data_IF_558205026235
#
_entry.id   IF_558205026235
#
_cell.length_a   1.000
_cell.length_b   1.000
_cell.length_c   1.000
_cell.angle_alpha   90.00
_cell.angle_beta   90.00
_cell.angle_gamma   90.00
#
_symmetry.space_group_name_H-M   'P 1'
#
loop_
_entity.id
_entity.type
_entity.pdbx_description
1 polymer ?
#
# COMPACT_ATOMS: atom_id res chain seq x y z
N UNK A 1 64.02 -14.02 -8.20
CA UNK A 1 63.21 -14.15 -7.23
C UNK A 1 63.51 -15.06 -5.60
N UNK A 2 63.84 -13.92 -5.01
CA UNK A 2 63.80 -14.52 -2.99
C UNK A 2 62.59 -14.65 -2.76
N UNK A 3 62.39 -15.69 -1.85
CA UNK A 3 60.99 -16.07 -1.32
C UNK A 3 60.97 -16.56 -0.11
N UNK A 4 60.75 -15.33 0.75
CA UNK A 4 61.46 -15.21 2.49
C UNK A 4 59.96 -16.28 2.78
N UNK A 5 59.97 -17.03 3.61
CA UNK A 5 58.87 -17.32 4.07
C UNK A 5 59.12 -17.54 5.86
N UNK A 6 58.67 -17.17 6.09
CA UNK A 6 58.11 -17.05 7.72
C UNK A 6 57.11 -18.13 8.36
N UNK A 7 57.28 -19.15 9.45
CA UNK A 7 56.88 -20.00 9.51
C UNK A 7 56.77 -19.85 11.35
N UNK A 8 55.77 -20.47 12.43
CA UNK A 8 56.10 -20.60 13.44
C UNK A 8 55.66 -22.14 13.66
N UNK A 9 56.29 -22.75 14.47
CA UNK A 9 56.49 -23.98 14.84
C UNK A 9 55.67 -24.19 16.41
N UNK A 10 54.72 -24.75 17.16
CA UNK A 10 54.29 -24.92 17.85
C UNK A 10 54.32 -26.85 18.12
N UNK A 11 54.73 -26.90 19.50
CA UNK A 11 53.88 -28.42 19.87
C UNK A 11 52.57 -29.20 19.32
N UNK A 12 52.81 -30.79 18.70
CA UNK A 12 51.72 -31.11 18.34
C UNK A 12 50.45 -31.16 19.38
N UNK A 13 50.66 -31.33 20.60
CA UNK A 13 49.80 -31.55 21.68
C UNK A 13 48.89 -30.05 22.49
N UNK A 14 49.41 -28.97 21.62
CA UNK A 14 49.03 -27.71 21.54
C UNK A 14 47.96 -27.75 20.26
N UNK A 15 46.56 -27.27 20.46
CA UNK A 15 45.96 -26.77 19.36
C UNK A 15 45.74 -25.52 18.70
N UNK A 16 46.49 -25.60 17.25
CA UNK A 16 46.84 -24.06 16.70
C UNK A 16 45.03 -23.70 16.59
N UNK A 17 45.03 -22.25 17.44
CA UNK A 17 43.62 -21.37 16.83
C UNK A 17 44.19 -20.25 16.33
N UNK A 18 43.52 -20.11 14.99
CA UNK A 18 43.96 -18.86 14.71
C UNK A 18 43.09 -17.60 15.27
N UNK A 19 43.37 -16.64 15.79
CA UNK A 19 43.12 -15.31 16.30
C UNK A 19 42.32 -14.94 15.52
N UNK A 20 40.50 -14.91 15.73
CA UNK A 20 39.52 -14.58 14.97
C UNK A 20 39.85 -13.03 14.83
N UNK A 21 39.73 -12.56 13.13
CA UNK A 21 39.91 -11.05 13.07
C UNK A 21 38.75 -10.95 13.69
N UNK A 22 38.56 -9.15 14.02
CA UNK A 22 37.54 -8.59 14.01
C UNK A 22 37.00 -8.13 13.09
N UNK A 23 36.07 -8.28 12.29
CA UNK A 23 35.39 -7.51 11.37
C UNK A 23 35.11 -6.95 11.55
N UNK A 24 35.44 -5.71 10.08
CA UNK A 24 35.27 -4.46 10.25
C UNK A 24 33.78 -3.81 10.68
N UNK A 25 33.12 -2.75 10.68
CA UNK A 25 32.21 -2.67 11.81
C UNK A 25 31.63 -1.70 9.79
N UNK A 26 30.42 -1.96 9.57
CA UNK A 26 29.47 -1.70 8.71
C UNK A 26 28.55 -0.71 8.81
N UNK A 27 28.72 0.38 8.32
CA UNK A 27 27.56 1.72 8.53
C UNK A 27 26.00 1.28 7.13
N UNK A 28 25.06 2.37 7.03
CA UNK A 28 24.13 2.14 6.17
C UNK A 28 24.88 2.31 4.84
N UNK A 29 24.27 1.67 3.93
CA UNK A 29 25.19 1.46 2.39
C UNK A 29 23.49 1.42 1.27
N UNK A 30 23.53 2.22 0.10
CA UNK A 30 22.34 1.79 -0.54
C UNK A 30 22.35 0.85 -1.51
N UNK A 31 21.84 -0.18 -1.98
CA UNK A 31 21.82 -0.65 -2.85
C UNK A 31 20.41 -0.89 -4.12
N UNK A 32 20.40 -1.83 -4.72
CA UNK A 32 19.31 -1.81 -5.81
C UNK A 32 18.52 -3.34 -5.32
N UNK A 33 17.13 -3.20 -5.34
CA UNK A 33 16.55 -4.56 -5.99
C UNK A 33 17.14 -5.41 -6.56
N UNK A 34 17.66 -7.00 -7.17
CA UNK A 34 17.74 -7.18 -8.04
C UNK A 34 16.77 -8.68 -8.45
N UNK A 35 16.80 -9.43 -9.78
CA UNK A 35 16.32 -10.99 -9.87
C UNK A 35 16.23 -11.38 -11.52
N UNK A 36 15.84 -11.90 -11.48
CA UNK A 36 15.88 -12.99 -12.89
C UNK A 36 15.40 -11.84 -14.01
N UNK A 37 15.63 -12.09 -15.04
CA UNK A 37 15.13 -11.24 -16.42
C UNK A 37 14.06 -11.20 -16.55
N UNK A 38 13.51 -10.43 -16.66
CA UNK A 38 11.75 -10.08 -16.88
C UNK A 38 10.68 -10.18 -15.87
N UNK A 39 11.43 -10.06 -14.16
CA UNK A 39 10.08 -10.18 -13.60
C UNK A 39 10.26 -8.85 -12.80
N UNK A 40 9.10 -8.63 -11.94
CA UNK A 40 9.24 -7.84 -11.34
C UNK A 40 9.19 -8.08 -10.06
N UNK A 41 8.96 -8.73 -9.64
CA UNK A 41 9.35 -9.25 -8.17
C UNK A 41 10.09 -10.40 -8.26
N UNK A 42 11.31 -10.45 -7.30
CA UNK A 42 11.80 -11.86 -6.99
C UNK A 42 12.07 -12.08 -5.30
N UNK A 43 10.89 -12.96 -4.94
CA UNK A 43 10.98 -13.27 -3.24
C UNK A 43 10.99 -14.28 -2.85
N UNK A 44 11.43 -15.25 -1.51
CA UNK A 44 11.32 -16.36 -1.04
C UNK A 44 10.07 -16.21 -0.51
N UNK A 45 10.11 -17.70 0.05
CA UNK A 45 8.49 -17.46 1.22
C UNK A 45 8.76 -16.80 3.02
N UNK A 46 10.33 -16.33 3.05
CA UNK A 46 10.02 -15.34 3.78
C UNK A 46 10.40 -13.73 3.87
N UNK A 47 9.62 -13.47 2.64
CA UNK A 47 9.68 -12.28 2.28
C UNK A 47 10.87 -11.67 2.05
N UNK A 48 12.35 -12.16 1.92
CA UNK A 48 13.38 -11.67 1.62
C UNK A 48 14.02 -11.21 0.32
N UNK A 49 14.49 -10.41 0.05
CA UNK A 49 14.60 -10.21 -1.72
C UNK A 49 16.58 -10.32 -2.10
N UNK A 50 16.56 -10.02 -3.13
CA UNK A 50 18.32 -10.23 -3.89
C UNK A 50 18.46 -8.53 -4.28
N UNK A 51 19.55 -8.14 -3.67
CA UNK A 51 19.94 -7.28 -3.85
C UNK A 51 21.29 -6.92 -4.72
N UNK A 52 22.29 -5.68 -5.50
CA UNK A 52 23.26 -5.33 -5.76
C UNK A 52 23.57 -4.35 -5.29
N UNK A 53 25.04 -4.09 -4.27
CA UNK A 53 25.37 -2.94 -4.08
C UNK A 53 25.71 -2.40 -5.24
N UNK A 54 25.61 -0.70 -4.80
CA UNK A 54 25.66 0.64 -5.92
C UNK A 54 27.62 0.33 -5.91
N UNK A 55 28.17 0.05 -5.14
CA UNK A 55 29.59 -0.12 -5.56
C UNK A 55 30.26 -1.72 -5.86
N UNK A 56 29.10 -2.46 -6.32
CA UNK A 56 29.75 -3.67 -6.54
C UNK A 56 29.49 -3.69 -8.07
N UNK A 57 30.14 -3.16 -9.11
CA UNK A 57 30.29 -2.76 -10.24
C UNK A 57 30.80 -4.05 -11.39
N UNK A 58 31.24 -4.99 -11.21
CA UNK A 58 32.06 -6.20 -11.53
C UNK A 58 30.83 -7.71 -11.43
N UNK A 59 30.07 -7.71 -10.67
CA UNK A 59 28.97 -8.41 -10.39
C UNK A 59 27.54 -8.06 -11.28
N UNK A 60 26.83 -8.89 -11.98
CA UNK A 60 25.69 -9.17 -12.86
C UNK A 60 24.52 -8.96 -12.07
N UNK A 61 23.79 -7.76 -12.44
CA UNK A 61 22.29 -7.36 -11.46
C UNK A 61 21.18 -8.27 -12.13
N UNK A 62 21.80 -9.92 -11.29
CA UNK A 62 20.43 -10.48 -11.72
C UNK A 62 20.44 -11.59 -9.89
N UNK A 63 19.93 -12.60 -10.58
CA UNK A 63 19.34 -13.48 -9.33
C UNK A 63 20.40 -13.69 -8.23
N UNK A 64 21.94 -14.07 -8.53
CA UNK A 64 23.02 -13.96 -8.05
C UNK A 64 23.91 -13.21 -7.78
N UNK A 65 23.55 -12.15 -7.61
CA UNK A 65 24.11 -10.92 -7.12
C UNK A 65 24.25 -10.91 -5.62
N UNK A 66 23.66 -11.45 -4.88
CA UNK A 66 23.91 -11.52 -3.26
C UNK A 66 22.66 -12.74 -2.44
N UNK A 67 23.44 -13.27 -1.38
CA UNK A 67 22.45 -14.27 -0.59
C UNK A 67 20.85 -13.26 -0.67
N UNK A 68 20.12 -14.39 0.04
CA UNK A 68 18.65 -13.84 0.49
C UNK A 68 19.07 -12.46 1.54
N UNK A 69 17.88 -11.58 1.41
CA UNK A 69 18.49 -10.36 2.40
C UNK A 69 17.07 -9.91 3.11
N UNK A 70 16.60 -9.91 4.35
CA UNK A 70 15.49 -9.72 4.94
C UNK A 70 14.91 -8.08 5.17
N UNK A 71 13.98 -7.76 4.22
CA UNK A 71 12.86 -6.73 4.55
C UNK A 71 12.33 -6.69 6.06
N UNK A 72 12.22 -5.62 6.27
CA UNK A 72 12.15 -4.84 7.58
C UNK A 72 10.69 -4.59 7.19
N UNK A 73 9.84 -4.57 8.92
CA UNK A 73 8.26 -4.11 8.61
C UNK A 73 8.13 -3.34 9.64
N UNK A 74 7.32 -2.54 9.26
CA UNK A 74 6.68 -1.58 10.83
C UNK A 74 5.92 -2.12 11.54
N UNK A 75 5.11 -3.24 11.09
CA UNK A 75 4.40 -4.38 12.06
C UNK A 75 3.84 -5.68 11.40
N UNK A 76 4.74 -6.30 11.96
CA UNK A 76 4.24 -7.83 12.15
C UNK A 76 4.24 -9.11 13.44
N UNK A 77 3.54 -9.73 12.66
CA UNK A 77 3.80 -10.80 13.37
C UNK A 77 3.16 -12.23 12.92
N UNK A 78 2.53 -13.50 13.32
CA UNK A 78 2.09 -14.64 13.48
C UNK A 78 0.98 -14.24 11.98
N UNK A 79 0.90 -14.89 10.92
CA UNK A 79 -0.01 -14.22 9.80
C UNK A 79 -0.71 -13.02 9.82
N UNK A 80 -0.83 -11.98 10.56
CA UNK A 80 -0.48 -10.42 10.88
C UNK A 80 0.42 -9.55 10.73
N UNK A 81 -0.25 -8.42 10.18
CA UNK A 81 0.92 -7.11 9.91
C UNK A 81 0.86 -6.37 8.27
N UNK A 82 1.48 -5.65 8.09
CA UNK A 82 2.39 -4.69 6.92
C UNK A 82 3.40 -5.72 6.40
N UNK A 83 2.86 -5.94 4.59
CA UNK A 83 3.57 -6.77 4.06
C UNK A 83 4.18 -5.53 2.34
N UNK A 84 4.89 -5.39 2.53
CA UNK A 84 5.69 -4.29 0.95
C UNK A 84 6.99 -4.92 0.36
N UNK A 85 6.50 -5.64 -0.61
CA UNK A 85 7.50 -6.92 -0.80
C UNK A 85 8.29 -5.54 -1.70
N UNK A 86 9.70 -5.42 -1.84
CA UNK A 86 10.76 -4.54 -2.45
C UNK A 86 10.64 -5.15 -4.29
N UNK A 87 9.94 -4.11 -5.27
CA UNK A 87 10.22 -5.05 -6.76
C UNK A 87 11.59 -4.85 -6.78
N UNK A 88 11.88 -5.43 -8.27
CA UNK A 88 13.69 -5.19 -8.72
C UNK A 88 13.77 -3.96 -9.50
N UNK A 89 14.98 -3.59 -9.34
CA UNK A 89 14.86 -2.33 -9.25
C UNK A 89 14.82 -0.64 -8.64
N UNK A 90 14.19 -1.53 -7.59
CA UNK A 90 13.98 -0.37 -6.63
C UNK A 90 15.16 0.25 -5.81
N UNK A 91 15.50 0.83 -5.37
CA UNK A 91 16.41 1.20 -4.42
C UNK A 91 16.24 1.74 -3.18
N UNK A 92 17.17 0.79 -1.90
CA UNK A 92 16.93 0.47 -0.35
C UNK A 92 18.18 0.92 0.02
N UNK A 93 17.98 1.13 1.45
CA UNK A 93 18.78 1.02 2.34
C UNK A 93 18.95 -0.27 3.36
N UNK A 94 20.12 -0.46 3.08
CA UNK A 94 20.85 -1.36 4.00
C UNK A 94 21.71 -1.54 4.84
N UNK A 95 20.91 -1.98 6.47
CA UNK A 95 21.48 -1.55 7.08
C UNK A 95 22.10 -3.12 7.81
N UNK A 96 23.25 -2.88 9.01
CA UNK A 96 23.67 -4.50 9.26
C UNK A 96 23.21 -4.19 10.98
N UNK A 97 22.72 -5.97 11.64
CA UNK A 97 22.48 -6.11 12.89
C UNK A 97 24.11 -5.37 13.73
N UNK A 98 24.20 -5.08 14.54
CA UNK A 98 25.35 -4.66 15.63
C UNK A 98 26.40 -4.15 14.39
N UNK A 99 26.64 -3.73 13.34
CA UNK A 99 27.48 -3.59 12.32
C UNK A 99 28.42 -4.49 11.58
N UNK A 100 27.60 -6.16 12.06
CA UNK A 100 28.35 -6.93 11.07
C UNK A 100 28.14 -7.20 9.14
N UNK A 101 28.86 -7.07 9.02
CA UNK A 101 28.60 -7.32 7.62
C UNK A 101 28.20 -8.61 7.13
N UNK A 102 27.73 -9.64 7.36
CA UNK A 102 27.08 -10.90 7.48
C UNK A 102 25.67 -10.59 8.25
N UNK A 103 25.02 -9.68 8.56
CA UNK A 103 24.08 -9.04 9.01
C UNK A 103 23.48 -8.60 8.25
N UNK A 104 22.90 -8.46 7.18
CA UNK A 104 22.55 -7.51 6.52
C UNK A 104 20.69 -7.12 6.36
N UNK A 105 20.23 -6.38 5.96
CA UNK A 105 18.77 -6.00 6.35
C UNK A 105 18.32 -4.86 5.42
N UNK A 106 17.39 -4.35 4.90
CA UNK A 106 16.75 -3.70 3.93
C UNK A 106 15.87 -3.12 4.94
N UNK A 107 16.41 -1.77 5.33
CA UNK A 107 15.82 -1.05 6.62
C UNK A 107 14.57 -0.27 5.94
N UNK A 108 14.63 0.51 4.46
CA UNK A 108 13.94 1.58 4.04
C UNK A 108 14.52 1.59 2.55
N UNK A 109 13.05 2.07 1.74
CA UNK A 109 13.18 2.31 0.33
C UNK A 109 13.36 4.01 0.17
N UNK A 110 14.22 3.95 -1.15
CA UNK A 110 14.53 5.55 -1.59
C UNK A 110 13.74 5.86 -2.87
N UNK A 111 13.45 7.11 -2.48
CA UNK A 111 12.62 8.00 -3.61
C UNK A 111 14.06 8.43 -4.76
N UNK A 112 13.85 8.09 -6.03
CA UNK A 112 14.79 8.55 -6.95
C UNK A 112 14.61 9.22 -8.14
N UNK A 113 15.06 9.68 -9.31
CA UNK A 113 14.96 10.23 -10.36
C UNK A 113 14.27 9.05 -10.82
N UNK A 114 14.55 7.91 -10.87
CA UNK A 114 13.66 7.07 -11.55
C UNK A 114 12.79 5.86 -10.97
N UNK A 115 12.41 6.56 -9.56
CA UNK A 115 11.36 5.69 -9.17
C UNK A 115 10.56 6.89 -7.98
N UNK A 116 9.82 7.52 -8.72
CA UNK A 116 9.69 8.71 -8.46
C UNK A 116 8.40 8.23 -7.18
N UNK A 117 7.67 9.25 -5.92
CA UNK A 117 6.40 9.19 -5.14
C UNK A 117 5.19 9.12 -6.33
N UNK A 118 4.32 7.97 -5.32
CA UNK A 118 2.89 7.44 -5.91
C UNK A 118 1.94 9.02 -6.41
N UNK A 119 2.58 9.93 -6.08
CA UNK A 119 2.05 11.33 -6.09
C UNK A 119 3.21 12.38 -6.67
N UNK A 120 2.96 13.24 -7.70
CA UNK A 120 4.00 13.95 -8.34
C UNK A 120 4.04 15.53 -7.31
N UNK A 121 5.19 15.43 -6.66
CA UNK A 121 5.48 16.57 -5.71
C UNK A 121 6.49 18.09 -6.43
N UNK A 122 6.74 18.96 -5.91
CA UNK A 122 5.50 19.41 -4.72
C UNK A 122 3.85 19.82 -5.05
N UNK A 123 3.49 19.86 -6.23
CA UNK A 123 2.23 19.76 -5.98
C UNK A 123 1.11 18.79 -5.27
N UNK A 124 1.64 18.05 -5.01
CA UNK A 124 0.32 17.27 -4.11
C UNK A 124 1.14 16.81 -2.80
N UNK A 125 1.73 18.12 -2.30
CA UNK A 125 2.78 17.58 -0.79
C UNK A 125 1.44 17.61 0.26
N UNK A 126 -0.15 17.57 0.07
CA UNK A 126 -1.22 17.28 0.99
C UNK A 126 -1.63 16.53 0.91
N UNK A 127 -1.38 15.33 0.11
CA UNK A 127 -1.71 13.95 -0.31
C UNK A 127 -0.66 13.25 0.62
N UNK A 128 -0.93 11.71 1.11
CA UNK A 128 -0.62 10.64 2.12
C UNK A 128 -1.47 9.66 1.69
N UNK A 129 -0.61 8.54 1.75
CA UNK A 129 -0.98 7.53 1.39
C UNK A 129 -0.30 5.73 1.13
N UNK A 130 -0.87 5.15 0.17
CA UNK A 130 -0.64 4.17 -0.20
C UNK A 130 -1.54 3.87 -1.65
N UNK A 131 -0.56 3.83 -2.82
CA UNK A 131 -0.67 4.14 -3.85
C UNK A 131 0.01 2.41 -4.76
N UNK A 132 -0.61 1.34 -4.99
CA UNK A 132 0.06 0.47 -5.89
C UNK A 132 -0.17 0.51 -7.32
N UNK A 133 0.55 -0.33 -7.49
CA UNK A 133 0.84 -0.81 -9.45
C UNK A 133 0.76 -1.98 -9.71
N UNK A 134 0.06 -2.56 -10.87
CA UNK A 134 -0.13 -3.76 -11.46
C UNK A 134 1.71 -4.22 -11.52
N UNK A 135 1.60 -5.72 -11.52
CA UNK A 135 3.10 -6.36 -11.50
C UNK A 135 3.48 -5.82 -13.10
N UNK A 136 2.78 -6.30 -14.09
CA UNK A 136 2.82 -5.64 -15.40
C UNK A 136 1.96 -4.81 -16.03
N UNK A 137 1.70 -3.90 -15.37
CA UNK A 137 0.71 -2.99 -16.06
C UNK A 137 1.00 -2.02 -15.31
N UNK A 138 0.06 -0.75 -15.74
CA UNK A 138 0.28 0.65 -15.30
C UNK A 138 -1.41 0.73 -14.49
N UNK A 139 -1.87 -0.21 -14.28
CA UNK A 139 -3.55 0.27 -12.90
C UNK A 139 -2.74 -0.18 -11.82
N UNK A 140 -3.65 0.75 -10.85
CA UNK A 140 -3.49 0.81 -9.41
C UNK A 140 -4.52 0.52 -8.41
N UNK A 141 -3.92 0.37 -7.42
CA UNK A 141 -5.06 0.39 -6.32
C UNK A 141 -4.68 1.67 -5.76
N UNK A 142 -5.03 2.80 -4.47
CA UNK A 142 -5.02 3.72 -4.13
C UNK A 142 -5.73 3.63 -2.62
N UNK A 143 -4.81 3.86 -1.35
CA UNK A 143 -5.58 4.48 -0.24
C UNK A 143 -4.57 5.66 -0.08
N UNK A 144 -5.43 6.96 -0.06
CA UNK A 144 -5.24 8.27 0.13
C UNK A 144 -6.15 8.76 0.82
N UNK A 145 -5.40 9.99 1.65
CA UNK A 145 -6.41 10.88 2.57
C UNK A 145 -5.10 12.51 1.68
N UNK A 146 -6.24 13.14 1.41
CA UNK A 146 -5.74 14.88 1.34
C UNK A 146 -6.44 15.55 2.05
N UNK A 147 -5.04 16.63 2.79
CA UNK A 147 -5.27 16.87 3.94
C UNK A 147 -5.07 18.65 3.75
N UNK A 148 -5.45 19.19 2.15
CA UNK A 148 -5.74 20.05 1.75
C UNK A 148 -7.03 20.75 2.76
N UNK A 149 -6.60 22.46 3.66
CA UNK A 149 -6.84 23.28 3.88
C UNK A 149 -8.43 23.41 3.32
N UNK A 150 -9.76 23.07 4.08
CA UNK A 150 -10.88 23.07 3.75
C UNK A 150 -11.69 22.36 2.52
N UNK A 151 -10.91 21.26 2.35
CA UNK A 151 -11.05 20.13 1.27
C UNK A 151 -10.67 18.73 1.75
N UNK A 152 -10.64 18.27 2.89
CA UNK A 152 -10.47 17.30 3.44
C UNK A 152 -11.25 16.16 2.69
N UNK A 153 -10.59 15.31 2.05
CA UNK A 153 -10.82 13.78 1.12
C UNK A 153 -10.51 12.38 2.05
N UNK A 154 -11.23 11.68 2.18
CA UNK A 154 -10.36 10.11 2.33
C UNK A 154 -11.04 9.47 0.80
N UNK A 155 -10.06 8.98 0.00
CA UNK A 155 -10.58 7.69 -0.92
C UNK A 155 -10.07 6.49 -1.06
N UNK A 156 -10.57 5.44 -1.03
CA UNK A 156 -10.15 4.20 -0.95
C UNK A 156 -10.78 3.70 -2.81
N UNK A 157 -9.79 3.37 -3.64
CA UNK A 157 -9.94 3.50 -5.54
C UNK A 157 -9.26 2.25 -6.01
N UNK A 158 -9.87 1.65 -6.97
CA UNK A 158 -9.13 0.95 -7.94
C UNK A 158 -9.43 1.28 -9.13
N UNK A 159 -8.45 1.14 -10.15
CA UNK A 159 -8.08 1.48 -11.53
C UNK A 159 -9.08 0.37 -12.35
N UNK A 160 -9.46 -0.46 -11.49
CA UNK A 160 -10.04 -1.73 -12.06
C UNK A 160 -11.82 -1.50 -11.89
N UNK A 161 -11.66 -1.31 -13.40
CA UNK A 161 -13.62 -1.05 -13.44
C UNK A 161 -14.20 0.49 -12.77
N UNK A 162 -12.82 1.00 -12.50
CA UNK A 162 -12.76 2.80 -11.63
C UNK A 162 -13.80 2.52 -10.26
N UNK A 163 -13.33 2.01 -9.99
CA UNK A 163 -14.35 1.40 -8.69
C UNK A 163 -13.93 1.97 -7.52
N UNK A 164 -14.77 3.00 -6.86
CA UNK A 164 -14.14 3.83 -5.39
C UNK A 164 -15.26 4.01 -4.56
N UNK A 165 -14.46 4.44 -3.70
CA UNK A 165 -15.41 5.05 -2.21
C UNK A 165 -14.45 5.95 -1.83
N UNK A 166 -14.82 7.36 -1.64
CA UNK A 166 -14.76 8.64 -1.83
C UNK A 166 -15.86 9.14 -0.29
N UNK A 167 -14.93 9.99 0.44
CA UNK A 167 -15.73 10.38 1.69
C UNK A 167 -14.63 12.03 1.88
N UNK A 168 -15.47 13.13 1.97
CA UNK A 168 -15.23 14.74 2.40
C UNK A 168 -15.83 15.49 0.97
N UNK A 169 -14.79 15.89 0.30
CA UNK A 169 -14.83 16.99 -0.33
C UNK A 169 -14.83 16.70 -2.18
N UNK A 170 -14.65 15.27 -2.18
CA UNK A 170 -15.13 15.47 -3.48
C UNK A 170 -13.59 15.50 -4.43
N UNK A 171 -12.65 15.88 -3.95
CA UNK A 171 -11.69 16.14 -5.12
C UNK A 171 -11.19 14.65 -6.34
N UNK A 172 -11.30 14.71 -7.10
CA UNK A 172 -10.92 14.08 -8.13
C UNK A 172 -9.54 13.55 -7.93
N UNK A 173 -8.91 12.40 -7.56
CA UNK A 173 -7.52 11.70 -7.45
C UNK A 173 -7.49 10.85 -8.05
N UNK A 174 -6.37 10.48 -9.06
CA UNK A 174 -6.04 9.61 -9.99
C UNK A 174 -4.84 9.38 -10.80
N UNK A 175 -4.60 8.34 -10.88
CA UNK A 175 -2.94 8.52 -11.17
C UNK A 175 -1.85 9.04 -10.75
N UNK A 176 -0.75 9.44 -11.37
CA UNK A 176 0.49 9.86 -10.51
C UNK A 176 0.46 11.58 -10.22
N UNK A 177 -0.74 11.86 -11.33
CA UNK A 177 -0.62 13.40 -11.09
C UNK A 177 -1.62 13.97 -10.13
N UNK A 178 -2.11 12.92 -9.07
CA UNK A 178 -2.79 13.30 -8.02
C UNK A 178 -4.03 14.45 -8.34
N UNK A 179 -4.06 15.07 -7.04
CA UNK A 179 -5.55 16.08 -7.23
C UNK A 179 -5.79 16.62 -8.55
N UNK A 180 -7.18 16.28 -8.79
CA UNK A 180 -7.56 17.35 -10.42
C UNK A 180 -8.49 18.26 -9.88
N UNK A 181 -10.00 18.24 -10.51
CA UNK A 181 -11.53 18.55 -10.66
C UNK A 181 -11.81 18.47 -8.74
N UNK A 182 -12.29 19.70 -8.74
CA UNK A 182 -13.18 19.29 -7.68
C UNK A 182 -14.97 19.08 -8.05
N UNK A 183 -15.20 17.66 -7.58
CA UNK A 183 -16.88 17.42 -7.69
C UNK A 183 -17.96 17.21 -7.20
N UNK A 184 -18.13 17.96 -5.67
CA UNK A 184 -18.55 18.57 -4.66
C UNK A 184 -18.28 18.01 -3.60
N UNK A 185 -19.35 17.67 -2.74
CA UNK A 185 -19.11 17.42 -1.34
C UNK A 185 -19.87 16.15 -0.59
N UNK A 186 -19.65 14.71 0.05
CA UNK A 186 -20.05 14.16 0.64
C UNK A 186 -19.29 13.08 0.51
N UNK A 187 -20.11 11.69 -0.16
CA UNK A 187 -19.97 10.67 -0.28
C UNK A 187 -19.97 10.32 -1.86
N UNK A 188 -18.61 9.33 -2.28
CA UNK A 188 -19.11 8.73 -3.52
C UNK A 188 -18.85 7.25 -3.50
N UNK A 189 -19.87 6.38 -3.97
CA UNK A 189 -19.66 4.74 -4.01
C UNK A 189 -19.29 4.68 -5.50
N UNK A 190 -18.91 4.15 -6.33
CA UNK A 190 -19.03 4.24 -7.65
C UNK A 190 -18.33 2.79 -7.74
N UNK A 191 -18.77 2.30 -9.26
CA UNK A 191 -17.87 1.48 -9.88
C UNK A 191 -18.26 1.23 -11.35
N UNK A 192 -18.14 0.86 -12.77
CA UNK A 192 -18.29 0.77 -14.00
C UNK A 192 -18.83 -0.73 -14.28
N UNK A 193 -18.43 -1.90 -13.09
CA UNK A 193 -19.11 -3.02 -13.13
C UNK A 193 -20.18 -2.99 -12.12
N UNK A 194 -20.29 -4.34 -11.58
CA UNK A 194 -21.53 -4.64 -11.05
C UNK A 194 -21.68 -4.58 -9.40
N UNK A 195 -22.29 -3.75 -8.77
CA UNK A 195 -22.43 -3.16 -7.67
C UNK A 195 -23.63 -4.05 -6.44
N UNK A 196 -22.89 -4.03 -5.21
CA UNK A 196 -24.24 -5.00 -4.46
C UNK A 196 -23.81 -4.09 -3.20
N UNK A 197 -25.36 -4.18 -2.44
CA UNK A 197 -25.41 -3.16 -0.81
C UNK A 197 -26.14 -4.62 -0.19
N UNK A 198 -25.89 -5.23 0.52
CA UNK A 198 -26.31 -6.36 1.56
C UNK A 198 -26.09 -5.92 3.05
N UNK A 199 -26.92 -6.42 3.85
CA UNK A 199 -27.10 -6.20 4.80
C UNK A 199 -28.08 -7.14 5.79
N UNK A 200 -27.80 -8.47 6.46
CA UNK A 200 -28.48 -9.74 6.95
C UNK A 200 -29.47 -9.52 7.74
N UNK A 201 -29.20 -7.95 8.72
CA UNK A 201 -30.08 -7.55 9.57
C UNK A 201 -31.17 -6.27 9.54
N UNK A 202 -31.00 -5.78 7.89
CA UNK A 202 -31.92 -4.74 7.58
C UNK A 202 -30.79 -3.31 7.41
N UNK A 203 -31.56 -2.39 6.31
CA UNK A 203 -30.61 -1.67 5.67
C UNK A 203 -31.27 0.07 5.59
N UNK A 204 -31.11 1.08 6.10
CA UNK A 204 -31.63 2.26 6.36
C UNK A 204 -30.70 2.88 5.31
N UNK A 205 -31.62 3.46 4.28
CA UNK A 205 -31.29 5.00 3.31
C UNK A 205 -32.20 5.72 3.63
N UNK A 206 -31.76 6.99 3.85
CA UNK A 206 -32.27 8.01 4.54
C UNK A 206 -31.98 9.27 4.00
N UNK A 207 -32.83 10.53 3.65
CA UNK A 207 -32.51 11.91 3.29
C UNK A 207 -32.83 12.55 4.21
N UNK A 208 -33.52 12.28 5.34
CA UNK A 208 -33.57 12.70 6.96
C UNK A 208 -32.47 13.11 7.67
N UNK A 209 -32.40 14.38 7.68
CA UNK A 209 -31.30 15.31 8.26
C UNK A 209 -31.12 14.56 9.86
N UNK A 210 -29.97 14.24 10.25
CA UNK A 210 -29.58 13.81 11.50
C UNK A 210 -28.24 14.39 11.78
N UNK A 211 -27.85 15.67 12.44
CA UNK A 211 -26.67 16.44 12.06
C UNK A 211 -26.16 15.71 13.49
N UNK A 212 -24.93 15.53 13.73
CA UNK A 212 -23.93 14.94 14.25
C UNK A 212 -24.38 13.15 15.29
N UNK A 213 -25.44 12.58 14.18
CA UNK A 213 -25.67 11.74 14.51
C UNK A 213 -24.96 10.35 15.52
N UNK A 214 -24.85 10.60 16.82
CA UNK A 214 -24.27 10.24 17.97
C UNK A 214 -25.10 9.04 18.66
N UNK A 215 -26.53 9.07 18.29
CA UNK A 215 -27.39 7.70 18.95
C UNK A 215 -27.39 6.52 18.13
N UNK A 216 -27.33 5.08 18.76
CA UNK A 216 -27.25 4.10 17.83
C UNK A 216 -27.79 4.10 16.19
N UNK A 217 -26.63 3.03 15.40
CA UNK A 217 -27.36 3.46 13.77
C UNK A 217 -28.19 2.74 13.31
N UNK A 218 -28.64 1.42 14.59
CA UNK A 218 -29.73 0.90 14.03
C UNK A 218 -31.24 2.00 14.39
N UNK A 219 -31.22 3.05 15.29
CA UNK A 219 -32.40 3.93 15.55
C UNK A 219 -33.05 4.50 14.38
N UNK A 220 -34.25 3.51 14.77
CA UNK A 220 -35.48 3.11 13.93
C UNK A 220 -36.39 4.28 14.00
N UNK A 221 -36.15 6.01 14.41
CA UNK A 221 -36.79 7.12 14.85
C UNK A 221 -37.44 7.88 13.82
N UNK A 222 -36.59 7.59 12.83
CA UNK A 222 -36.61 8.44 11.55
C UNK A 222 -37.73 7.43 10.94
N UNK A 223 -37.73 6.47 10.85
CA UNK A 223 -38.84 5.01 10.06
C UNK A 223 -40.15 5.39 10.61
N UNK A 224 -40.31 5.99 12.07
CA UNK A 224 -41.90 5.92 12.08
C UNK A 224 -42.19 7.07 11.75
N UNK A 225 -41.46 8.13 11.83
CA UNK A 225 -41.79 9.53 10.67
C UNK A 225 -42.28 9.08 9.55
N UNK A 226 -41.32 8.93 8.72
CA UNK A 226 -41.35 8.33 7.40
C UNK A 226 -42.48 7.42 7.09
N UNK A 227 -42.85 6.14 7.90
CA UNK A 227 -43.59 5.61 7.89
C UNK A 227 -45.33 6.08 7.98
N UNK A 228 -45.39 6.93 9.16
CA UNK A 228 -46.17 7.80 9.25
C UNK A 228 -46.40 8.83 8.29
N UNK A 229 -46.02 9.56 7.46
CA UNK A 229 -45.75 10.78 6.03
C UNK A 229 -46.33 9.95 5.28
N UNK A 230 -45.82 8.61 4.76
CA UNK A 230 -46.11 8.00 4.11
C UNK A 230 -47.63 7.74 4.37
N UNK A 231 -48.45 6.91 4.89
CA UNK A 231 -49.65 6.60 5.94
C UNK A 231 -50.57 7.70 5.57
N UNK A 232 -50.05 9.40 5.54
CA UNK A 232 -51.11 10.79 5.49
C UNK A 232 -50.66 11.31 4.10
N UNK A 233 -49.72 11.28 3.72
CA UNK A 233 -49.06 11.08 1.93
C UNK A 233 -50.09 10.31 0.78
N UNK A 234 -50.77 9.93 0.91
CA UNK A 234 -51.27 9.15 -0.19
C UNK A 234 -51.93 10.02 -1.69
N UNK A 235 -50.54 11.19 -1.77
CA UNK A 235 -50.50 11.73 -3.01
C UNK A 235 -49.71 12.40 -3.40
N UNK A 236 -47.98 11.77 -3.16
CA UNK A 236 -47.10 12.76 -3.73
C UNK A 236 -46.35 11.28 -4.32
N UNK A 237 -46.68 11.53 -5.83
CA UNK A 237 -45.97 10.65 -6.95
C UNK A 237 -44.22 11.18 -6.80
N UNK A 238 -43.83 10.20 -6.34
CA UNK A 238 -42.21 10.30 -7.12
C UNK A 238 -42.39 9.94 -8.47
N UNK A 239 -42.02 10.81 -9.03
CA UNK A 239 -41.87 11.33 -10.41
C UNK A 239 -40.32 10.81 -10.30
N UNK A 240 -39.98 9.63 -10.70
CA UNK A 240 -38.89 8.58 -11.30
C UNK A 240 -38.99 8.84 -13.17
N UNK A 241 -38.21 10.10 -13.41
CA UNK A 241 -37.65 10.31 -14.78
C UNK A 241 -37.84 8.85 -15.52
N UNK A 242 -38.83 9.30 -16.67
CA UNK A 242 -39.10 8.03 -17.70
C UNK A 242 -39.08 6.65 -17.59
N UNK A 243 -40.13 5.72 -17.99
CA UNK A 243 -40.09 4.83 -18.16
C UNK A 243 -39.47 3.10 -17.77
N UNK A 244 -40.17 3.38 -16.83
CA UNK A 244 -40.06 1.81 -16.18
C UNK A 244 -41.17 1.28 -15.08
N UNK A 245 -42.22 0.52 -15.52
CA UNK A 245 -43.73 0.26 -14.88
C UNK A 245 -43.19 -0.80 -13.52
N UNK A 246 -43.06 -0.12 -12.51
CA UNK A 246 -42.95 -1.02 -11.29
C UNK A 246 -44.15 -1.89 -11.04
N UNK A 247 -44.04 -3.13 -11.57
CA UNK A 247 -45.16 -4.30 -11.11
C UNK A 247 -45.26 -4.46 -9.32
N UNK A 248 -46.25 -4.41 -9.08
CA UNK A 248 -46.42 -4.97 -7.18
C UNK A 248 -45.65 -6.50 -7.40
N UNK A 249 -44.72 -6.28 -6.49
CA UNK A 249 -44.69 -7.68 -5.68
C UNK A 249 -45.44 -8.23 -5.20
N UNK A 250 -46.38 -9.34 -5.42
CA UNK A 250 -47.11 -10.45 -4.88
C UNK A 250 -46.28 -11.01 -3.46
N UNK A 251 -46.39 -10.96 -2.64
CA UNK A 251 -45.98 -11.97 -1.43
C UNK A 251 -47.43 -13.17 -1.38
N UNK A 252 -46.21 -14.71 -1.69
CA UNK A 252 -46.55 -15.69 -1.25
C UNK A 252 -46.22 -16.01 0.13
#
# INVERSE_FOLDING_TARGET
FECVTDFVLQSPNRFFRNRPKKKPRCYAETAVVVGPKDQTTWVDAYGRVKICYLWDVDRPKDENASCWVRVSSPWQGNSFGSIYVPRIGQEVTINYHEGDPDKPYIADRMVNRLRQPPWLLPANYALSGTRTQELKGFQANQIVADDTPGKLQVQVSSDHAQSRLIVGYNTRIDGNKGRKEARGEGWELATDAWGVLRANQGMVISTETRAGATAPVKDTRSRRAATTACQRGARTTLRCGARSRCSPIRTA
#
